data_IF_215534709263
#
_entry.id   IF_215534709263
#
_cell.length_a   1.000
_cell.length_b   1.000
_cell.length_c   1.000
_cell.angle_alpha   90.00
_cell.angle_beta   90.00
_cell.angle_gamma   90.00
#
_symmetry.space_group_name_H-M   'P 1'
#
loop_
_entity.id
_entity.type
_entity.pdbx_description
1 polymer ?
#
# COMPACT_ATOMS: atom_id res chain seq x y z
N UNK A 1 15.70 -6.73 -16.44
CA UNK A 1 15.95 -8.02 -15.89
C UNK A 1 17.43 -8.33 -16.00
N UNK A 2 18.12 -7.57 -17.09
CA UNK A 2 19.15 -7.70 -17.37
C UNK A 2 20.47 -6.96 -16.59
N UNK A 3 20.03 -6.57 -15.23
CA UNK A 3 20.74 -5.54 -14.32
C UNK A 3 20.67 -6.00 -13.13
N UNK A 4 19.55 -6.76 -13.08
CA UNK A 4 19.30 -7.33 -11.47
C UNK A 4 20.45 -7.92 -10.60
N UNK A 5 21.23 -8.80 -10.88
CA UNK A 5 22.64 -9.62 -11.22
C UNK A 5 23.49 -8.66 -10.54
N UNK A 6 23.86 -7.51 -11.54
CA UNK A 6 24.55 -6.96 -11.49
C UNK A 6 24.42 -5.65 -10.51
N UNK A 7 23.04 -5.40 -9.96
CA UNK A 7 22.62 -4.38 -9.01
C UNK A 7 23.17 -5.02 -7.73
N UNK A 8 22.65 -6.80 -7.84
CA UNK A 8 22.44 -7.29 -6.59
C UNK A 8 23.92 -7.86 -6.27
N UNK A 9 24.73 -7.61 -6.83
CA UNK A 9 26.53 -8.60 -6.70
C UNK A 9 27.22 -6.70 -6.17
N UNK A 10 26.69 -5.81 -6.12
CA UNK A 10 27.38 -4.51 -5.42
C UNK A 10 26.38 -4.27 -4.43
N UNK A 11 25.76 -5.10 -3.60
CA UNK A 11 24.80 -5.40 -2.17
C UNK A 11 25.49 -6.52 -1.62
N UNK A 12 25.48 -7.64 -1.78
CA UNK A 12 25.46 -8.32 -1.06
C UNK A 12 26.53 -9.30 -1.70
N UNK A 13 26.95 -10.35 -1.08
CA UNK A 13 28.04 -11.32 -1.26
C UNK A 13 27.74 -12.64 -2.61
N UNK A 14 28.76 -12.43 -2.91
CA UNK A 14 28.07 -13.64 -4.47
C UNK A 14 27.82 -14.65 -4.31
N UNK A 15 27.99 -15.24 -3.22
CA UNK A 15 27.32 -16.73 -3.11
C UNK A 15 25.94 -16.54 -3.15
N UNK A 16 24.78 -15.55 -2.46
CA UNK A 16 23.78 -15.72 -2.20
C UNK A 16 23.05 -14.56 -3.57
N UNK A 17 24.00 -14.37 -4.93
CA UNK A 17 23.22 -13.02 -5.51
C UNK A 17 22.39 -13.86 -6.91
N UNK A 18 22.86 -15.18 -7.13
CA UNK A 18 22.20 -15.80 -8.55
C UNK A 18 20.67 -16.36 -7.59
N UNK A 19 20.53 -16.97 -6.41
CA UNK A 19 19.34 -17.26 -5.53
C UNK A 19 19.03 -16.07 -5.73
N UNK A 20 18.99 -15.05 -4.79
CA UNK A 20 18.29 -13.50 -4.78
C UNK A 20 17.92 -13.19 -5.83
N UNK A 21 18.04 -13.00 -6.91
CA UNK A 21 18.07 -12.99 -8.96
C UNK A 21 16.89 -13.43 -9.15
N UNK A 22 17.23 -15.23 -8.96
CA UNK A 22 15.75 -15.81 -9.52
C UNK A 22 14.80 -16.09 -8.60
N UNK A 23 15.14 -15.55 -7.38
CA UNK A 23 13.51 -15.51 -6.49
C UNK A 23 13.30 -14.16 -6.52
N UNK A 24 13.38 -13.01 -7.17
CA UNK A 24 13.30 -11.74 -7.31
C UNK A 24 12.46 -11.79 -8.72
N UNK A 25 13.08 -12.48 -9.52
CA UNK A 25 12.03 -13.09 -11.27
C UNK A 25 11.37 -13.56 -11.31
N UNK A 26 11.41 -14.46 -10.20
CA UNK A 26 10.10 -15.90 -10.18
C UNK A 26 8.80 -14.71 -9.78
N UNK A 27 8.97 -13.80 -8.67
CA UNK A 27 7.99 -13.43 -7.91
C UNK A 27 7.31 -12.20 -9.18
N UNK A 28 8.37 -11.68 -9.86
CA UNK A 28 8.01 -10.32 -10.64
C UNK A 28 7.37 -10.95 -12.01
N UNK A 29 7.36 -12.67 -12.54
CA UNK A 29 6.75 -13.31 -13.35
C UNK A 29 5.73 -13.78 -12.90
N UNK A 30 5.37 -14.50 -11.93
CA UNK A 30 4.27 -14.46 -11.12
C UNK A 30 3.34 -13.39 -11.18
N UNK A 31 4.28 -12.31 -11.00
CA UNK A 31 2.70 -10.71 -10.85
C UNK A 31 2.81 -10.55 -12.15
N UNK A 32 3.80 -10.05 -12.70
CA UNK A 32 2.74 -10.34 -14.67
C UNK A 32 2.20 -10.97 -15.27
N UNK A 33 1.58 -11.88 -14.84
CA UNK A 33 0.70 -12.80 -15.61
C UNK A 33 -0.73 -12.22 -14.73
N UNK A 34 -0.73 -11.67 -14.00
CA UNK A 34 -1.72 -10.90 -12.93
C UNK A 34 -1.84 -9.90 -13.95
N UNK A 35 -2.85 -10.10 -14.86
CA UNK A 35 -3.63 -8.93 -15.79
C UNK A 35 -4.34 -7.77 -15.01
N UNK A 36 -3.41 -6.56 -15.19
CA UNK A 36 -4.45 -5.50 -14.11
C UNK A 36 -4.17 -4.19 -15.18
N UNK A 37 -5.84 -3.83 -15.14
CA UNK A 37 -6.05 -2.33 -15.63
C UNK A 37 -5.08 -1.50 -15.01
N UNK A 38 -4.07 -0.86 -15.48
CA UNK A 38 -3.74 -0.05 -15.10
C UNK A 38 -3.90 1.58 -16.04
N UNK A 39 -4.07 2.66 -15.73
CA UNK A 39 -3.51 4.07 -16.90
C UNK A 39 -2.40 3.74 -17.21
N UNK A 40 -1.87 4.17 -18.30
CA UNK A 40 -0.28 4.29 -18.87
C UNK A 40 0.35 5.38 -18.21
N UNK A 41 -0.11 6.76 -18.64
CA UNK A 41 0.46 7.63 -18.24
C UNK A 41 -0.31 8.64 -17.20
N UNK A 42 0.44 9.52 -16.41
CA UNK A 42 -0.17 10.64 -15.96
C UNK A 42 -0.63 11.93 -16.80
N UNK A 43 -1.62 12.19 -16.23
CA UNK A 43 -2.04 13.55 -17.02
C UNK A 43 -3.01 14.26 -16.14
N UNK A 44 -3.22 15.97 -16.24
CA UNK A 44 -4.33 16.43 -15.30
C UNK A 44 -4.97 16.43 -14.78
N UNK A 45 -5.77 15.29 -15.10
CA UNK A 45 -6.94 14.63 -14.42
C UNK A 45 -6.41 13.27 -13.18
N UNK A 46 -5.11 13.72 -12.70
CA UNK A 46 -4.47 12.70 -11.82
C UNK A 46 -4.43 13.42 -10.63
N UNK A 47 -5.67 14.20 -10.07
CA UNK A 47 -6.05 14.96 -8.63
C UNK A 47 -5.58 14.05 -7.37
N UNK A 48 -4.45 14.72 -7.18
CA UNK A 48 -4.91 13.06 -5.58
C UNK A 48 -4.91 13.62 -4.10
N UNK A 49 -6.16 13.05 -3.74
CA UNK A 49 -6.44 13.49 -2.27
C UNK A 49 -5.62 12.47 -1.39
N UNK A 50 -4.17 13.39 -0.77
CA UNK A 50 -3.79 12.79 0.51
C UNK A 50 -4.75 12.91 2.20
N UNK A 51 -4.52 11.53 2.59
CA UNK A 51 -5.48 11.85 3.95
C UNK A 51 -5.20 10.43 4.79
N UNK A 52 -5.60 10.61 6.24
CA UNK A 52 -5.49 9.72 7.11
C UNK A 52 -7.23 8.50 6.40
N UNK A 53 -6.81 7.47 6.88
CA UNK A 53 -7.98 6.86 6.60
C UNK A 53 -9.11 6.76 7.65
N UNK A 54 -8.82 7.28 9.19
CA UNK A 54 -9.84 7.59 10.08
C UNK A 54 -10.41 9.66 9.91
N UNK A 55 -9.66 10.25 8.49
CA UNK A 55 -10.47 11.23 8.40
C UNK A 55 -11.68 11.39 8.82
N UNK A 56 -12.89 10.76 8.35
CA UNK A 56 -14.31 10.83 8.72
C UNK A 56 -14.62 9.99 9.81
N UNK A 57 -15.22 10.01 10.67
CA UNK A 57 -15.66 9.17 12.21
C UNK A 57 -17.20 8.81 11.91
N UNK A 58 -17.51 7.46 11.75
CA UNK A 58 -19.19 7.84 12.48
C UNK A 58 -19.28 6.62 13.42
N UNK A 59 -19.98 7.59 14.62
CA UNK A 59 -20.33 6.48 15.46
C UNK A 59 -20.48 4.56 15.79
N UNK A 60 -19.63 3.65 16.05
CA UNK A 60 -19.99 2.25 15.85
C UNK A 60 -19.75 1.74 14.23
N UNK A 61 -19.24 2.54 13.09
CA UNK A 61 -18.52 2.38 12.00
C UNK A 61 -17.36 1.87 11.93
N UNK A 62 -16.30 1.30 10.80
CA UNK A 62 -15.65 0.98 10.37
C UNK A 62 -15.24 2.43 9.69
N UNK A 63 -14.07 3.06 9.96
CA UNK A 63 -13.69 4.49 9.46
C UNK A 63 -13.78 4.38 7.78
N UNK A 64 -13.15 3.26 7.19
CA UNK A 64 -12.98 3.40 5.76
C UNK A 64 -14.20 3.26 5.22
N UNK A 65 -15.44 2.34 5.98
CA UNK A 65 -16.96 2.62 5.80
C UNK A 65 -17.20 4.35 5.11
N UNK A 66 -17.48 4.53 6.56
CA UNK A 66 -17.71 6.29 6.63
C UNK A 66 -17.11 6.78 5.68
N UNK A 67 -15.42 6.69 5.51
CA UNK A 67 -14.51 7.27 4.60
C UNK A 67 -14.99 7.25 3.28
N UNK A 68 -15.20 6.13 2.96
CA UNK A 68 -15.71 5.74 1.27
C UNK A 68 -17.75 6.41 1.13
N UNK A 69 -18.45 6.62 2.21
CA UNK A 69 -19.72 7.14 1.79
C UNK A 69 -19.56 8.69 1.20
N UNK A 70 -18.11 9.21 2.23
CA UNK A 70 -17.95 10.65 2.28
C UNK A 70 -16.85 11.06 1.03
N UNK A 71 -16.42 10.06 0.68
CA UNK A 71 -15.53 10.57 -0.69
C UNK A 71 -16.56 10.18 -1.96
N UNK A 72 -17.39 9.02 -2.08
CA UNK A 72 -18.70 8.88 -3.08
C UNK A 72 -19.51 10.63 -3.08
N UNK A 73 -20.13 10.53 -2.23
CA UNK A 73 -21.26 11.96 -2.14
C UNK A 73 -20.25 13.56 -2.59
N UNK A 74 -19.05 13.44 -2.15
CA UNK A 74 -18.41 14.82 -2.14
C UNK A 74 -17.01 15.01 -2.74
N UNK A 75 -16.04 14.04 -2.72
CA UNK A 75 -15.27 14.03 -3.42
C UNK A 75 -14.56 13.20 -4.66
N UNK A 76 -15.73 12.18 -4.75
CA UNK A 76 -14.83 11.79 -6.17
C UNK A 76 -14.81 12.36 -7.30
N UNK A 77 -15.36 13.58 -8.03
CA UNK A 77 -15.72 13.80 -8.83
C UNK A 77 -14.77 14.95 -8.99
N UNK A 78 -13.90 15.07 -8.01
CA UNK A 78 -12.63 16.13 -7.68
C UNK A 78 -11.18 15.56 -7.93
N UNK A 79 -11.25 14.09 -7.05
CA UNK A 79 -10.16 13.35 -6.96
C UNK A 79 -10.06 11.94 -7.81
N UNK A 80 -9.21 11.51 -8.47
CA UNK A 80 -9.50 10.71 -9.08
C UNK A 80 -8.28 9.29 -8.48
N UNK A 81 -7.32 9.67 -7.61
CA UNK A 81 -6.80 9.08 -6.82
C UNK A 81 -7.04 9.32 -4.88
N UNK A 82 -7.02 8.21 -4.61
CA UNK A 82 -6.56 8.25 -2.99
C UNK A 82 -6.02 7.71 -2.45
N UNK A 83 -4.71 8.67 -1.62
CA UNK A 83 -3.50 8.39 -0.93
C UNK A 83 -3.87 8.24 0.37
N UNK A 84 -3.72 7.15 1.05
CA UNK A 84 -4.06 6.38 2.28
C UNK A 84 -2.66 6.76 2.83
N UNK A 85 -2.82 7.91 4.27
CA UNK A 85 -1.72 7.61 4.92
C UNK A 85 -1.56 6.20 5.86
N UNK A 86 -1.08 5.81 6.21
CA UNK A 86 -0.22 4.21 6.97
C UNK A 86 -1.39 4.20 7.27
N UNK A 87 -2.23 2.48 6.77
CA UNK A 87 -3.18 1.86 7.41
C UNK A 87 -2.96 1.16 8.16
N UNK A 88 -1.79 0.42 8.32
CA UNK A 88 -1.75 -0.56 9.38
C UNK A 88 -1.76 -0.62 9.95
N UNK A 89 -1.47 -1.85 11.03
CA UNK A 89 -1.70 -1.09 12.50
C UNK A 89 -0.20 -1.00 12.93
N UNK A 90 -0.55 -0.11 13.87
CA UNK A 90 1.05 0.59 14.10
C UNK A 90 1.59 0.65 15.57
N UNK A 91 2.20 0.86 16.13
CA UNK A 91 2.24 1.15 17.27
C UNK A 91 2.54 3.65 18.06
N UNK A 92 3.39 3.74 17.17
CA UNK A 92 3.42 5.03 17.26
C UNK A 92 3.85 5.93 15.69
N UNK A 93 4.24 7.36 15.64
CA UNK A 93 4.44 7.91 14.71
C UNK A 93 3.41 7.58 13.28
N UNK A 94 1.62 8.33 13.91
CA UNK A 94 0.67 8.41 13.07
C UNK A 94 1.23 7.51 12.09
N UNK A 95 1.18 6.18 12.39
CA UNK A 95 1.04 5.02 11.32
C UNK A 95 2.46 4.84 10.72
N UNK A 96 3.69 5.15 10.84
CA UNK A 96 4.76 4.59 10.41
C UNK A 96 5.84 4.16 10.93
N UNK A 97 4.84 3.68 12.52
CA UNK A 97 5.71 2.49 13.09
C UNK A 97 5.25 1.73 12.54
N UNK A 98 5.12 0.61 11.88
CA UNK A 98 4.19 -0.13 11.15
C UNK A 98 4.63 -1.58 12.16
N UNK A 99 3.62 -2.66 12.55
CA UNK A 99 3.50 -3.74 13.22
C UNK A 99 3.40 -5.22 11.80
N UNK A 100 2.72 -4.77 11.19
CA UNK A 100 2.36 -6.17 10.19
C UNK A 100 1.73 -5.44 8.79
N UNK A 101 2.42 -5.55 8.39
CA UNK A 101 2.24 -5.34 6.52
C UNK A 101 1.06 -5.95 6.34
N UNK A 102 0.82 -7.11 6.30
CA UNK A 102 -0.23 -8.05 6.22
C UNK A 102 -1.79 -7.77 5.88
N UNK A 103 -2.27 -6.65 7.49
CA UNK A 103 -3.24 -6.12 8.21
C UNK A 103 -3.45 -4.89 7.67
N UNK A 104 -4.80 -4.68 8.02
CA UNK A 104 -5.11 -3.44 7.91
C UNK A 104 -5.65 -3.07 9.55
N UNK A 105 -5.50 -2.06 9.76
CA UNK A 105 -5.32 -1.68 11.28
C UNK A 105 -7.03 -1.88 11.23
N UNK A 106 -7.73 -3.12 12.38
CA UNK A 106 -8.70 -2.97 12.44
C UNK A 106 -9.91 -2.02 13.19
N UNK A 107 -9.13 -0.58 13.29
CA UNK A 107 -10.19 -0.08 13.84
C UNK A 107 -10.79 0.81 12.35
N UNK A 108 -9.98 0.57 11.53
CA UNK A 108 -9.88 1.32 10.15
C UNK A 108 -10.93 0.51 9.24
N UNK A 109 -11.01 -0.80 9.54
CA UNK A 109 -11.42 -1.66 8.56
C UNK A 109 -10.42 -2.89 8.22
N UNK A 110 -10.94 -3.50 7.18
CA UNK A 110 -10.27 -4.76 6.67
C UNK A 110 -9.74 -4.83 5.21
N UNK A 111 -9.02 -5.32 4.50
CA UNK A 111 -8.73 -5.54 2.67
C UNK A 111 -9.85 -5.74 2.09
N UNK A 112 -11.32 -5.82 2.66
CA UNK A 112 -12.45 -6.04 1.66
C UNK A 112 -13.04 -4.63 1.45
N UNK A 113 -12.69 -3.72 2.53
CA UNK A 113 -13.06 -2.13 2.97
C UNK A 113 -11.72 -1.52 2.04
N UNK A 114 -10.60 -1.89 1.72
CA UNK A 114 -9.54 -0.86 0.99
C UNK A 114 -10.09 -1.60 -0.33
N UNK A 115 -11.15 -2.94 -1.00
CA UNK A 115 -11.27 -3.05 -2.10
C UNK A 115 -12.41 -2.62 -2.04
N UNK A 116 -13.09 -1.93 -1.82
CA UNK A 116 -14.07 -1.89 -1.94
C UNK A 116 -14.04 -0.07 -1.86
N UNK A 117 -13.24 0.64 -1.95
CA UNK A 117 -12.62 1.62 -2.01
C UNK A 117 -12.21 1.83 -3.27
N UNK A 118 -11.33 0.77 -3.82
CA UNK A 118 -10.57 0.23 -5.36
C UNK A 118 -12.23 0.60 -6.63
N UNK A 119 -13.00 0.29 -6.19
CA UNK A 119 -14.16 0.50 -7.16
C UNK A 119 -14.40 1.68 -7.70
N UNK A 120 -14.21 2.75 -6.84
CA UNK A 120 -14.63 4.22 -6.47
C UNK A 120 -13.43 5.58 -6.82
N UNK A 121 -12.07 4.98 -6.98
CA UNK A 121 -11.04 5.92 -7.39
C UNK A 121 -9.95 4.65 -7.38
N UNK A 122 -8.67 5.16 -7.89
CA UNK A 122 -7.63 4.40 -7.92
C UNK A 122 -6.48 5.16 -6.54
N UNK A 123 -5.96 3.46 -6.24
CA UNK A 123 -5.94 3.98 -4.40
C UNK A 123 -3.93 3.86 -4.76
N UNK A 124 -3.66 5.14 -3.74
CA UNK A 124 -2.35 4.74 -3.62
C UNK A 124 -2.22 5.04 -2.08
N UNK A 125 -0.62 3.97 -1.74
CA UNK A 125 -0.47 3.71 -0.36
C UNK A 125 1.01 3.97 0.13
N UNK A 126 1.27 4.59 1.24
CA UNK A 126 2.85 4.25 1.44
C UNK A 126 3.48 2.92 2.28
N UNK A 127 4.61 2.61 1.05
CA UNK A 127 5.87 1.82 1.43
C UNK A 127 6.73 1.83 2.67
N UNK A 128 6.16 1.90 3.63
CA UNK A 128 7.52 1.97 4.95
C UNK A 128 9.07 1.40 4.66
N UNK A 129 9.25 1.12 3.72
CA UNK A 129 10.68 0.30 3.91
C UNK A 129 11.72 0.34 4.81
N UNK A 130 11.97 1.05 5.20
CA UNK A 130 13.12 1.77 6.17
C UNK A 130 13.30 0.89 7.07
N UNK A 131 12.33 0.81 8.15
CA UNK A 131 11.56 0.79 9.30
C UNK A 131 10.65 0.21 9.43
N UNK A 132 10.03 -0.54 10.65
CA UNK A 132 9.38 -1.34 11.16
C UNK A 132 9.00 -1.03 12.73
N UNK A 133 8.01 -0.97 13.38
CA UNK A 133 7.37 -1.23 15.06
C UNK A 133 8.66 -2.52 15.50
N UNK A 134 9.04 -2.26 16.24
CA UNK A 134 10.06 -3.02 17.23
C UNK A 134 8.58 -4.51 17.95
N UNK A 135 7.82 -3.85 18.06
CA UNK A 135 6.75 -5.12 18.30
C UNK A 135 5.92 -5.63 17.03
N UNK A 136 6.57 -6.08 15.92
CA UNK A 136 6.80 -6.79 14.51
C UNK A 136 6.68 -8.46 14.86
N UNK A 137 6.35 -9.28 14.81
CA UNK A 137 6.60 -10.73 14.90
C UNK A 137 8.06 -10.67 14.35
N UNK A 138 8.60 -9.97 13.24
CA UNK A 138 10.27 -9.78 12.42
C UNK A 138 11.30 -9.31 13.69
N UNK A 139 11.04 -8.58 14.61
CA UNK A 139 11.93 -8.68 15.78
C UNK A 139 11.69 -9.89 17.34
N UNK A 140 10.68 -10.66 16.97
CA UNK A 140 10.56 -11.78 18.20
C UNK A 140 11.18 -13.00 17.69
#
# INVERSE_FOLDING_TARGET
MTNLRKRLSRLYAEDVVDSLAARIEARVQQTQQRKLTRKDQWDEKDIVLITYGDQFKEESQKTLTTFKKMYDSYLKSAFEIVHFLPFYPYSSDDGFSVIDYKAVNPELGDWKDIKEMEKSARLMFDFVCNHMSAKSDWFK
#
